data_IF_367455472634
#
_entry.id   IF_367455472634
#
_cell.length_a   1.000
_cell.length_b   1.000
_cell.length_c   1.000
_cell.angle_alpha   90.00
_cell.angle_beta   90.00
_cell.angle_gamma   90.00
#
_symmetry.space_group_name_H-M   'P 1'
#
loop_
_entity.id
_entity.type
_entity.pdbx_description
1 polymer ?
#
# COMPACT_ATOMS: atom_id res chain seq x y z
N UNK A 1 -13.14 3.38 5.75
CA UNK A 1 -12.74 4.91 5.71
C UNK A 1 -12.32 5.18 3.80
N UNK A 2 -12.65 5.82 3.47
CA UNK A 2 -12.54 6.14 2.27
C UNK A 2 -11.51 7.52 2.26
N UNK A 3 -10.26 7.47 1.31
CA UNK A 3 -9.32 8.35 1.25
C UNK A 3 -9.29 9.20 0.15
N UNK A 4 -9.00 10.16 0.19
CA UNK A 4 -9.65 11.32 -1.33
C UNK A 4 -8.08 11.68 -2.24
N UNK A 5 -8.16 11.65 -2.82
CA UNK A 5 -6.97 11.88 -3.93
C UNK A 5 -6.70 13.17 -3.68
N UNK A 6 -5.16 13.21 -3.78
CA UNK A 6 -4.62 14.75 -3.63
C UNK A 6 -4.63 15.36 -2.39
N UNK A 7 -5.20 14.47 -1.04
CA UNK A 7 -4.62 14.60 -0.04
C UNK A 7 -3.46 13.49 1.33
N UNK A 8 -2.98 14.06 2.28
CA UNK A 8 -1.67 13.49 2.42
C UNK A 8 -2.24 12.91 4.02
N UNK A 9 -1.84 11.77 4.11
CA UNK A 9 -2.17 10.56 5.68
C UNK A 9 -1.11 10.40 6.18
N UNK A 10 -1.13 9.64 7.20
CA UNK A 10 -0.31 9.29 8.17
C UNK A 10 -0.40 8.00 8.51
N UNK A 11 0.14 6.87 7.77
CA UNK A 11 0.03 5.75 8.27
C UNK A 11 0.83 4.85 9.23
N UNK A 12 0.11 4.16 10.27
CA UNK A 12 1.37 3.73 11.60
C UNK A 12 1.12 2.20 11.29
N UNK A 13 1.40 1.09 11.48
CA UNK A 13 1.86 -0.37 12.18
C UNK A 13 2.28 -0.35 13.04
N UNK A 14 2.23 -0.81 14.16
CA UNK A 14 2.56 -1.36 15.28
C UNK A 14 3.32 -2.78 14.58
N UNK A 15 4.39 -2.69 15.66
CA UNK A 15 5.52 -3.79 15.45
C UNK A 15 4.48 -5.08 16.34
N UNK A 16 4.45 -6.28 14.95
CA UNK A 16 4.02 -7.16 15.69
C UNK A 16 4.95 -8.61 15.43
N UNK A 17 4.41 -9.92 15.75
CA UNK A 17 5.14 -11.08 15.45
C UNK A 17 4.11 -12.36 15.85
N UNK A 18 4.37 -13.14 15.18
CA UNK A 18 3.58 -14.63 14.56
C UNK A 18 4.31 -16.02 14.63
N UNK A 19 3.58 -16.70 14.94
CA UNK A 19 4.46 -18.36 14.50
C UNK A 19 3.80 -18.49 13.38
N UNK A 20 4.52 -19.00 12.10
CA UNK A 20 4.80 -19.39 11.08
C UNK A 20 4.15 -21.08 11.07
N UNK A 21 3.63 -21.59 9.73
CA UNK A 21 3.48 -22.37 9.51
C UNK A 21 4.34 -23.80 10.12
N UNK A 22 5.39 -23.09 10.27
CA UNK A 22 7.22 -24.08 10.43
C UNK A 22 6.98 -24.09 12.02
N UNK A 23 6.44 -23.22 12.95
CA UNK A 23 7.17 -22.84 14.22
C UNK A 23 8.24 -22.21 14.32
N UNK A 24 8.44 -21.14 13.27
CA UNK A 24 9.27 -20.31 13.90
C UNK A 24 8.97 -18.72 13.97
N UNK A 25 9.10 -18.11 14.79
CA UNK A 25 8.41 -16.79 14.88
C UNK A 25 9.19 -15.69 14.14
N UNK A 26 8.25 -14.97 13.12
CA UNK A 26 7.79 -14.27 12.50
C UNK A 26 8.13 -12.66 13.29
N UNK A 27 8.78 -11.92 13.03
CA UNK A 27 8.62 -10.32 13.58
C UNK A 27 8.96 -9.33 12.29
N UNK A 28 8.07 -8.35 12.94
CA UNK A 28 7.83 -6.84 11.75
C UNK A 28 8.15 -6.23 12.84
N UNK A 29 8.78 -5.13 12.34
CA UNK A 29 9.29 -3.52 12.82
C UNK A 29 8.10 -2.49 12.58
N UNK A 30 7.73 -1.98 13.71
CA UNK A 30 6.64 -0.72 13.70
C UNK A 30 7.09 -0.01 12.23
N UNK A 31 5.84 0.49 11.86
CA UNK A 31 5.98 1.14 10.83
C UNK A 31 5.19 2.72 10.19
N UNK A 32 6.45 3.75 10.29
CA UNK A 32 5.24 5.30 10.17
C UNK A 32 6.31 5.81 9.08
N UNK A 33 4.92 6.45 8.35
CA UNK A 33 5.20 6.94 7.50
C UNK A 33 3.76 8.11 6.66
N UNK A 34 4.27 9.37 6.05
CA UNK A 34 3.31 9.88 5.42
C UNK A 34 3.17 9.64 3.97
N UNK A 35 2.34 9.62 3.28
CA UNK A 35 1.74 9.13 2.02
C UNK A 35 0.48 10.32 0.97
N UNK A 36 0.76 10.67 0.05
CA UNK A 36 -0.27 11.22 -0.67
C UNK A 36 -1.08 10.38 -1.49
N UNK A 37 -2.23 10.36 -1.33
CA UNK A 37 -3.23 9.74 -2.24
C UNK A 37 -3.06 9.98 -3.93
N UNK A 38 -2.91 9.18 -4.72
CA UNK A 38 -3.02 9.57 -5.71
C UNK A 38 -4.10 8.55 -6.84
N UNK A 39 -4.43 9.34 -7.97
CA UNK A 39 -5.62 9.18 -8.98
C UNK A 39 -5.12 7.21 -9.32
N UNK A 40 -5.89 6.34 -9.18
CA UNK A 40 -5.53 4.88 -9.87
C UNK A 40 -5.16 5.31 -11.44
N UNK A 41 -3.81 4.58 -11.68
CA UNK A 41 -3.73 4.40 -13.36
C UNK A 41 -4.56 3.83 -14.04
N UNK A 42 -5.26 3.84 -15.27
CA UNK A 42 -6.01 3.49 -15.95
C UNK A 42 -5.24 1.57 -16.38
N UNK A 43 -3.92 1.79 -16.68
CA UNK A 43 -3.38 0.52 -17.02
C UNK A 43 -2.32 0.53 -16.35
N UNK A 44 -1.89 -1.01 -16.49
CA UNK A 44 -0.36 -1.07 -15.03
C UNK A 44 0.27 -2.13 -15.66
N UNK A 45 1.64 -2.39 -15.60
CA UNK A 45 2.54 -3.44 -15.72
C UNK A 45 2.86 -4.49 -15.44
N UNK A 46 2.10 -5.13 -15.89
CA UNK A 46 2.15 -6.91 -15.38
C UNK A 46 3.46 -7.48 -15.73
N UNK A 47 4.35 -7.89 -14.60
CA UNK A 47 5.28 -8.45 -14.95
C UNK A 47 5.50 -10.01 -13.85
N UNK A 48 5.76 -10.94 -14.67
CA UNK A 48 5.61 -12.23 -13.81
C UNK A 48 7.31 -13.02 -13.94
N UNK A 49 8.17 -11.97 -14.60
CA UNK A 49 9.51 -12.45 -14.27
C UNK A 49 10.16 -13.08 -15.47
N UNK A 50 9.44 -13.66 -17.07
CA UNK A 50 9.05 -14.43 -17.94
C UNK A 50 8.72 -13.41 -19.39
N UNK A 51 7.55 -12.53 -18.86
CA UNK A 51 6.66 -11.97 -19.84
C UNK A 51 6.74 -10.25 -19.05
N UNK A 52 6.58 -9.26 -19.92
CA UNK A 52 6.31 -7.71 -19.62
C UNK A 52 5.31 -7.85 -20.21
N UNK A 53 3.99 -7.00 -19.74
CA UNK A 53 2.79 -6.38 -20.62
C UNK A 53 2.14 -5.51 -19.86
N UNK A 54 1.56 -4.75 -20.79
CA UNK A 54 0.72 -3.42 -20.20
C UNK A 54 -0.97 -3.92 -20.81
N UNK A 55 -1.47 -4.26 -19.46
CA UNK A 55 -2.88 -4.69 -19.14
C UNK A 55 -3.65 -3.63 -18.22
N UNK A 56 -5.25 -3.42 -18.51
CA UNK A 56 -5.91 -2.65 -17.34
C UNK A 56 -6.03 -3.04 -16.19
N UNK A 57 -6.10 -1.96 -15.43
CA UNK A 57 -6.19 -2.34 -13.93
C UNK A 57 -6.91 -3.03 -13.24
N UNK A 58 -5.81 -4.28 -12.99
CA UNK A 58 -6.45 -5.84 -12.51
C UNK A 58 -8.14 -5.21 -11.20
N UNK A 59 -9.18 -5.95 -11.02
CA UNK A 59 -10.02 -6.02 -10.61
C UNK A 59 -9.78 -5.63 -9.17
N UNK A 60 -8.93 -6.56 -8.50
CA UNK A 60 -8.57 -6.65 -7.16
C UNK A 60 -7.87 -5.01 -6.36
N UNK A 61 -6.78 -4.39 -7.58
CA UNK A 61 -6.47 -3.31 -7.19
C UNK A 61 -6.99 -2.22 -7.43
N UNK A 62 -8.26 -2.11 -8.43
CA UNK A 62 -9.73 -1.28 -8.07
C UNK A 62 -10.41 -1.09 -6.89
N UNK A 63 -10.07 -2.34 -6.46
CA UNK A 63 -11.10 -2.57 -5.09
C UNK A 63 -10.82 -0.81 -4.00
N UNK A 64 -11.93 -0.69 -2.87
CA UNK A 64 -11.79 0.31 -2.16
C UNK A 64 -10.50 0.49 -1.17
N UNK A 65 -10.31 -0.92 -0.87
CA UNK A 65 -8.99 -1.00 0.01
C UNK A 65 -7.42 -0.60 -0.58
N UNK A 66 -7.54 -0.56 -1.35
CA UNK A 66 -6.10 -1.03 -2.35
C UNK A 66 -6.05 0.83 -2.99
N UNK A 67 -4.58 1.81 -2.37
CA UNK A 67 -5.05 2.87 -3.09
C UNK A 67 -3.08 3.05 -4.06
N UNK A 68 -3.38 4.07 -4.74
CA UNK A 68 -2.21 4.08 -5.49
C UNK A 68 -1.58 5.37 -4.78
N UNK A 69 -0.70 5.60 -3.84
CA UNK A 69 -0.08 6.60 -2.94
C UNK A 69 1.46 6.72 -3.66
N UNK A 70 1.82 7.60 -3.36
CA UNK A 70 2.89 8.62 -2.93
C UNK A 70 3.40 8.42 -1.61
N UNK A 71 5.00 7.69 -1.62
CA UNK A 71 5.44 7.73 0.31
C UNK A 71 6.16 8.97 0.35
N UNK A 72 5.94 9.96 0.83
CA UNK A 72 6.54 10.85 1.38
C UNK A 72 8.11 10.99 1.81
N UNK A 73 7.89 9.50 2.73
CA UNK A 73 9.22 9.85 3.32
C UNK A 73 10.30 8.74 2.41
N UNK A 74 10.29 8.32 1.59
CA UNK A 74 10.79 7.28 0.52
C UNK A 74 10.83 8.48 -0.97
N UNK A 75 10.35 9.00 -1.18
CA UNK A 75 9.79 9.22 -2.50
C UNK A 75 9.33 8.55 -3.74
N UNK A 76 8.70 7.59 -3.63
CA UNK A 76 8.09 6.24 -4.65
C UNK A 76 7.04 6.50 -4.07
N UNK A 77 6.86 5.81 -5.75
CA UNK A 77 4.80 5.25 -6.09
C UNK A 77 5.25 3.89 -5.75
N UNK A 78 3.58 3.83 -4.88
CA UNK A 78 3.44 2.02 -4.59
C UNK A 78 2.08 2.43 -4.43
N UNK A 79 1.33 0.57 -4.46
CA UNK A 79 0.01 0.38 -3.86
C UNK A 79 0.22 0.06 -2.42
N UNK A 80 -1.22 0.85 -1.81
CA UNK A 80 -1.23 0.71 -0.57
C UNK A 80 -2.29 -0.32 0.04
N UNK A 81 -2.28 -0.70 0.79
CA UNK A 81 -3.80 -1.25 1.64
C UNK A 81 -4.15 -1.26 2.83
N UNK A 82 -4.39 0.07 3.03
CA UNK A 82 -5.11 0.71 3.68
C UNK A 82 -5.72 0.34 5.28
N UNK A 83 -5.95 -1.10 5.02
CA UNK A 83 -6.09 -2.09 6.30
C UNK A 83 -5.53 -2.40 6.75
N UNK A 84 -4.04 -2.26 6.43
CA UNK A 84 -3.12 -3.18 7.17
C UNK A 84 -2.79 -1.96 7.89
N UNK A 85 -3.02 -0.86 8.07
CA UNK A 85 -2.65 0.54 8.84
C UNK A 85 -3.64 0.98 9.33
N UNK A 86 -2.98 1.78 10.80
CA UNK A 86 -4.20 2.71 11.40
C UNK A 86 -3.76 3.90 10.55
N UNK A 87 -4.80 4.70 9.93
CA UNK A 87 -4.62 5.96 9.15
C UNK A 87 -5.18 7.08 9.43
N UNK A 88 -4.65 8.38 9.60
CA UNK A 88 -5.03 9.83 10.17
C UNK A 88 -4.58 10.73 9.04
N UNK A 89 -5.66 11.77 8.73
CA UNK A 89 -5.22 12.83 8.00
C UNK A 89 -4.38 14.13 8.64
N UNK A 90 -3.34 14.34 7.94
CA UNK A 90 -2.56 15.50 8.24
C UNK A 90 -3.49 16.49 7.49
N UNK A 91 -3.53 17.50 8.71
CA UNK A 91 -4.26 19.15 8.81
C UNK A 91 -3.66 19.99 8.31
#
# INVERSE_FOLDING_TARGET
>A
MQLTTGKTYNAHQAAYSFEDIGGETVTFDEVNFSFTVLEKPKTVVADDGIKQEVIKLPKHLAEAKWYWVRNETKNIHHWLNVEVYEVEEVM
#
